data_IF_191952956568
#
_entry.id   IF_191952956568
#
_cell.length_a   1.000
_cell.length_b   1.000
_cell.length_c   1.000
_cell.angle_alpha   90.00
_cell.angle_beta   90.00
_cell.angle_gamma   90.00
#
_symmetry.space_group_name_H-M   'P 1'
#
loop_
_entity.id
_entity.type
_entity.pdbx_description
1 polymer ?
#
# COMPACT_ATOMS: atom_id res chain seq x y z
N UNK A 1 54.35 4.43 40.47
CA UNK A 1 52.53 4.68 39.97
C UNK A 1 52.15 3.71 40.92
N UNK A 2 50.54 4.21 41.93
CA UNK A 2 50.55 3.06 42.83
C UNK A 2 49.27 2.02 41.68
N UNK A 3 49.58 0.74 42.08
CA UNK A 3 48.81 -0.48 41.67
C UNK A 3 47.18 0.12 41.59
N UNK A 4 46.31 -0.32 41.02
CA UNK A 4 45.29 -0.17 40.73
C UNK A 4 44.58 -1.15 41.10
N UNK A 5 44.33 -1.19 43.04
CA UNK A 5 44.26 -2.62 43.56
C UNK A 5 42.65 -3.15 43.36
N UNK A 6 42.48 -4.31 42.81
CA UNK A 6 41.57 -5.30 42.33
C UNK A 6 40.38 -4.64 43.48
N UNK A 7 39.65 -4.24 43.34
CA UNK A 7 38.56 -4.18 43.81
C UNK A 7 37.91 -5.29 44.57
N UNK A 8 37.77 -4.98 45.70
CA UNK A 8 37.49 -7.03 46.38
C UNK A 8 35.97 -7.00 46.07
N UNK A 9 35.54 -8.38 46.20
CA UNK A 9 34.09 -8.59 45.50
C UNK A 9 33.17 -8.79 46.61
N UNK A 10 33.52 -7.99 48.12
CA UNK A 10 32.38 -7.07 48.54
C UNK A 10 32.17 -6.16 48.19
N UNK A 11 33.37 -4.88 47.99
CA UNK A 11 32.85 -3.79 47.02
C UNK A 11 32.03 -4.27 45.85
N UNK A 12 32.20 -5.03 44.77
CA UNK A 12 31.65 -5.19 43.61
C UNK A 12 30.21 -5.33 43.78
N UNK A 13 30.24 -6.46 44.91
CA UNK A 13 28.37 -6.58 44.92
C UNK A 13 27.95 -5.45 45.89
N UNK A 14 28.37 -4.48 46.92
CA UNK A 14 27.71 -3.71 47.40
C UNK A 14 27.36 -2.21 46.29
N UNK A 15 28.02 -2.22 45.09
CA UNK A 15 28.18 -1.58 44.18
C UNK A 15 26.92 -2.10 43.31
N UNK A 16 26.52 -2.93 42.93
CA UNK A 16 26.04 -3.60 41.81
C UNK A 16 24.43 -3.77 42.93
N UNK A 17 24.18 -3.94 44.13
CA UNK A 17 23.14 -3.78 44.95
C UNK A 17 22.52 -2.70 44.71
N UNK A 18 23.69 -1.62 44.97
CA UNK A 18 22.92 0.11 45.64
C UNK A 18 22.62 0.59 43.61
N UNK A 19 22.92 -0.05 42.49
CA UNK A 19 23.28 0.38 41.43
C UNK A 19 22.20 -0.49 40.32
N UNK A 20 21.93 -1.76 40.86
CA UNK A 20 20.54 -2.49 40.50
C UNK A 20 21.90 -3.43 39.13
N UNK A 21 22.92 -3.79 39.11
CA UNK A 21 24.04 -4.47 38.14
C UNK A 21 23.59 -5.95 38.70
N UNK A 22 24.26 -7.12 37.58
CA UNK A 22 24.41 -8.00 37.94
C UNK A 22 26.04 -8.19 38.11
N UNK A 23 26.61 -8.37 39.38
CA UNK A 23 27.86 -8.67 39.39
C UNK A 23 27.98 -10.28 39.89
N UNK A 24 27.97 -11.23 38.47
CA UNK A 24 27.92 -12.48 39.41
C UNK A 24 29.11 -13.03 38.45
N UNK A 25 29.51 -14.32 38.98
CA UNK A 25 30.45 -14.92 38.48
C UNK A 25 29.78 -16.05 38.05
N UNK A 26 28.05 -16.19 37.61
CA UNK A 26 27.26 -17.01 36.67
C UNK A 26 27.57 -16.53 35.34
N UNK A 27 27.93 -17.97 34.94
CA UNK A 27 28.13 -17.74 33.40
C UNK A 27 27.12 -18.59 32.70
N UNK A 28 26.03 -18.10 33.24
CA UNK A 28 24.55 -18.01 32.58
C UNK A 28 23.30 -17.42 32.74
N UNK A 29 22.80 -16.47 32.26
CA UNK A 29 21.97 -15.40 32.78
C UNK A 29 20.44 -16.02 32.06
N UNK A 30 19.49 -16.66 32.38
CA UNK A 30 18.22 -17.29 32.32
C UNK A 30 17.53 -16.66 31.79
N UNK A 31 17.45 -15.28 31.58
CA UNK A 31 16.63 -14.02 30.78
C UNK A 31 17.49 -13.90 29.53
N UNK A 32 16.41 -13.92 28.31
CA UNK A 32 17.29 -13.94 26.91
C UNK A 32 17.64 -12.21 27.21
N UNK A 33 19.06 -12.51 27.09
CA UNK A 33 19.51 -10.98 26.94
C UNK A 33 19.22 -10.63 25.69
N UNK A 34 18.20 -10.10 25.30
CA UNK A 34 17.62 -9.39 23.96
C UNK A 34 19.50 -8.38 23.40
N UNK A 35 20.05 -8.67 22.47
CA UNK A 35 21.03 -7.86 21.61
C UNK A 35 20.97 -6.96 21.79
N UNK A 36 22.07 -6.05 22.13
CA UNK A 36 21.77 -4.60 21.85
C UNK A 36 21.16 -4.16 20.82
N UNK A 37 20.08 -3.53 20.54
CA UNK A 37 19.21 -3.59 19.61
C UNK A 37 19.87 -2.31 18.59
N UNK A 38 20.19 -2.71 17.47
CA UNK A 38 21.08 -1.20 16.73
C UNK A 38 19.56 -0.01 16.70
N UNK A 39 19.79 1.24 17.07
CA UNK A 39 18.67 2.09 16.76
C UNK A 39 18.75 3.20 15.52
N UNK A 40 20.25 2.82 15.08
CA UNK A 40 20.88 3.63 13.80
C UNK A 40 21.57 2.67 12.92
N UNK A 41 21.73 3.25 11.81
CA UNK A 41 22.99 2.68 10.53
C UNK A 41 23.72 3.11 10.92
N UNK A 42 25.40 2.58 11.08
CA UNK A 42 26.48 3.17 11.03
C UNK A 42 27.02 3.84 12.74
N UNK A 43 26.37 3.57 13.01
CA UNK A 43 26.41 4.47 14.64
C UNK A 43 26.91 3.28 15.75
N UNK A 44 27.50 3.93 16.84
CA UNK A 44 27.72 2.78 17.65
C UNK A 44 26.47 3.01 19.16
N UNK A 45 25.94 1.66 19.26
CA UNK A 45 24.76 2.08 20.52
C UNK A 45 25.59 2.59 21.25
N UNK A 46 24.63 3.97 21.80
CA UNK A 46 25.78 4.66 22.92
C UNK A 46 25.01 4.43 24.46
N UNK A 47 25.13 4.83 25.58
CA UNK A 47 25.03 4.37 26.79
C UNK A 47 23.03 4.94 27.08
N UNK A 48 22.95 5.90 26.41
CA UNK A 48 21.68 6.65 26.55
C UNK A 48 20.32 5.77 25.71
N UNK A 49 20.92 4.99 24.69
CA UNK A 49 20.39 4.01 23.94
C UNK A 49 19.37 3.34 24.84
N UNK A 50 19.95 2.71 25.87
CA UNK A 50 18.88 1.88 26.48
C UNK A 50 18.71 2.27 28.43
N UNK A 51 17.98 1.28 28.92
CA UNK A 51 17.37 1.38 30.27
C UNK A 51 18.03 0.62 31.14
N UNK A 52 19.56 -0.08 30.94
CA UNK A 52 20.33 -0.96 32.04
C UNK A 52 21.66 -0.37 31.23
N UNK A 53 22.50 -0.83 31.98
CA UNK A 53 23.78 0.25 31.98
C UNK A 53 24.69 -1.02 31.33
N UNK A 54 25.53 -0.21 30.19
CA UNK A 54 25.99 -0.94 29.51
C UNK A 54 27.49 -1.33 30.20
N UNK A 55 28.65 -2.29 30.34
CA UNK A 55 29.52 -2.46 31.26
C UNK A 55 30.79 -0.89 30.76
N UNK A 56 30.71 -0.28 31.78
CA UNK A 56 31.87 0.92 31.73
C UNK A 56 33.25 0.41 31.82
N UNK A 57 33.55 -0.14 30.58
CA UNK A 57 35.36 0.28 30.51
C UNK A 57 35.29 1.11 29.04
N UNK A 58 35.97 2.23 29.70
CA UNK A 58 36.55 3.31 28.85
C UNK A 58 36.92 3.22 27.16
N UNK A 59 36.51 1.77 26.65
CA UNK A 59 36.22 1.09 25.18
C UNK A 59 35.11 0.19 25.07
N UNK A 60 34.03 0.99 24.78
CA UNK A 60 33.24 -0.06 24.26
C UNK A 60 34.04 -0.36 23.11
N UNK A 61 34.47 -1.30 22.45
CA UNK A 61 35.09 -1.60 21.87
C UNK A 61 33.67 -2.44 21.13
N UNK A 62 33.34 -1.92 19.79
CA UNK A 62 31.91 -2.41 19.14
C UNK A 62 31.98 -4.06 19.05
N UNK A 63 31.85 -5.11 19.91
CA UNK A 63 32.21 -6.78 19.47
C UNK A 63 31.71 -7.09 18.09
N UNK A 64 30.75 -6.42 17.73
CA UNK A 64 29.89 -6.25 16.49
C UNK A 64 30.11 -5.12 15.22
N UNK A 65 30.10 -5.40 14.31
CA UNK A 65 30.73 -4.19 13.43
C UNK A 65 29.23 -3.30 13.10
N UNK A 66 29.73 -2.23 12.87
CA UNK A 66 28.38 -1.21 12.50
C UNK A 66 27.67 -1.48 11.54
N UNK A 67 26.12 -1.42 11.75
CA UNK A 67 25.05 -2.31 11.05
C UNK A 67 25.00 -1.20 9.39
N UNK A 68 26.41 -2.02 8.43
CA UNK A 68 25.43 -1.64 7.04
C UNK A 68 24.72 -1.85 6.53
N UNK A 69 23.62 -0.66 5.94
CA UNK A 69 22.13 -2.05 5.62
C UNK A 69 22.24 -2.17 3.94
N UNK A 70 23.57 -2.14 3.49
CA UNK A 70 23.97 -2.28 1.71
C UNK A 70 24.76 -3.85 2.06
N UNK A 71 23.97 -5.12 1.40
CA UNK A 71 24.53 -6.15 1.71
C UNK A 71 25.70 -6.41 1.23
N UNK A 72 26.60 -7.22 1.34
CA UNK A 72 28.03 -7.74 0.81
C UNK A 72 27.74 -8.59 -0.62
N UNK A 73 27.13 -8.08 -1.59
CA UNK A 73 26.88 -9.23 -3.18
C UNK A 73 26.11 -8.36 -3.90
N UNK A 74 25.28 -8.98 -4.48
CA UNK A 74 24.41 -8.58 -5.60
C UNK A 74 23.47 -8.12 -5.23
N UNK A 75 22.64 -6.91 -5.13
CA UNK A 75 21.90 -6.45 -5.22
C UNK A 75 20.90 -6.29 -6.68
N UNK A 76 19.68 -6.68 -6.55
CA UNK A 76 18.78 -6.51 -7.34
C UNK A 76 18.39 -4.81 -8.25
N UNK A 77 18.23 -4.02 -9.48
CA UNK A 77 18.53 -2.58 -9.53
C UNK A 77 17.14 -2.25 -8.64
N UNK A 78 15.55 -3.01 -8.67
CA UNK A 78 14.74 -3.00 -8.00
C UNK A 78 15.00 -2.57 -6.50
N UNK A 79 15.82 -2.88 -5.92
CA UNK A 79 16.09 -2.76 -4.20
C UNK A 79 17.02 -1.48 -4.06
N UNK A 80 17.91 -1.18 -5.03
CA UNK A 80 18.63 -0.57 -4.71
C UNK A 80 18.32 0.71 -4.15
N UNK A 81 17.50 1.37 -4.51
CA UNK A 81 16.63 2.52 -4.12
C UNK A 81 15.92 2.81 -3.04
N UNK A 82 15.05 1.83 -2.30
CA UNK A 82 14.53 1.11 -1.53
C UNK A 82 15.10 0.60 -0.37
N UNK A 83 16.23 0.56 -0.25
CA UNK A 83 17.19 0.03 0.86
C UNK A 83 16.97 0.53 2.34
N UNK A 84 16.46 -0.16 3.01
CA UNK A 84 16.04 0.44 4.33
C UNK A 84 17.28 1.03 5.13
N UNK A 85 17.29 2.62 5.61
CA UNK A 85 18.66 3.25 6.22
C UNK A 85 18.65 2.64 7.71
N UNK A 86 17.87 2.58 8.31
CA UNK A 86 17.72 2.15 9.40
C UNK A 86 17.45 0.54 9.83
N UNK A 87 18.09 -0.45 10.71
CA UNK A 87 18.25 -1.88 10.72
C UNK A 87 16.98 -2.21 10.98
N UNK A 88 16.25 -3.21 10.54
CA UNK A 88 15.40 -4.06 10.33
C UNK A 88 15.09 -5.10 11.20
N UNK A 89 14.17 -5.51 11.95
CA UNK A 89 13.33 -6.46 12.67
C UNK A 89 12.72 -7.47 12.78
N UNK A 90 12.85 -8.54 12.97
CA UNK A 90 11.23 -9.36 12.80
C UNK A 90 10.18 -9.42 13.66
N UNK A 91 9.09 -9.94 13.49
CA UNK A 91 8.36 -9.72 14.23
C UNK A 91 8.87 -10.39 15.58
N UNK A 92 9.47 -10.90 16.06
CA UNK A 92 9.89 -11.67 17.18
C UNK A 92 11.26 -10.88 17.76
N UNK A 93 11.24 -9.36 17.35
CA UNK A 93 12.71 -8.94 18.07
C UNK A 93 13.93 -9.34 17.64
N UNK A 94 14.21 -10.40 16.53
CA UNK A 94 15.13 -10.40 16.05
C UNK A 94 15.89 -10.18 14.78
N UNK A 95 17.29 -9.38 14.62
CA UNK A 95 17.75 -8.34 14.35
C UNK A 95 17.75 -9.41 12.43
N UNK A 96 17.14 -8.62 11.49
CA UNK A 96 17.08 -8.84 10.20
C UNK A 96 18.48 -8.76 9.64
N UNK A 97 19.52 -9.98 9.48
CA UNK A 97 21.00 -9.43 9.00
C UNK A 97 20.78 -9.06 7.06
N UNK A 98 21.33 -7.94 6.73
CA UNK A 98 21.20 -7.70 5.60
C UNK A 98 21.57 -8.66 3.93
N UNK A 99 21.35 -9.29 3.09
CA UNK A 99 21.59 -10.23 2.15
C UNK A 99 21.14 -11.79 2.66
N UNK A 100 20.64 -11.68 3.78
CA UNK A 100 19.72 -12.95 4.00
C UNK A 100 18.88 -12.96 2.91
N UNK A 101 17.88 -14.60 3.40
CA UNK A 101 16.77 -14.87 3.02
C UNK A 101 15.68 -14.23 3.40
N UNK A 102 15.65 -13.98 4.95
CA UNK A 102 14.54 -13.09 5.58
C UNK A 102 14.86 -11.33 4.91
N UNK A 103 16.33 -11.04 4.78
CA UNK A 103 15.75 -9.64 4.19
C UNK A 103 16.10 -9.37 2.66
N UNK A 104 15.69 -10.17 2.17
CA UNK A 104 14.90 -10.65 0.34
C UNK A 104 13.62 -10.38 0.41
N UNK A 105 13.07 -11.02 1.69
CA UNK A 105 11.88 -11.63 1.73
C UNK A 105 11.18 -10.17 1.79
N UNK A 106 11.67 -10.04 3.15
CA UNK A 106 11.43 -8.17 3.49
C UNK A 106 11.46 -7.17 2.28
N UNK A 107 12.09 -7.40 1.75
CA UNK A 107 12.54 -6.33 0.49
C UNK A 107 11.40 -6.82 -0.84
N UNK A 108 10.95 -7.45 -0.99
CA UNK A 108 10.31 -7.92 -2.20
C UNK A 108 9.09 -7.70 -1.22
N UNK A 109 8.43 -7.86 -0.47
CA UNK A 109 7.09 -7.05 0.49
C UNK A 109 6.89 -5.86 0.61
N UNK A 110 8.28 -5.16 0.59
CA UNK A 110 8.50 -3.56 0.43
C UNK A 110 8.27 -2.96 -1.02
N UNK A 111 9.02 -3.65 -1.56
CA UNK A 111 8.56 -3.74 -2.96
C UNK A 111 7.72 -3.48 -3.16
N UNK A 112 6.77 -4.33 -3.18
CA UNK A 112 5.37 -4.64 -3.66
C UNK A 112 4.32 -3.12 -2.92
N UNK A 113 4.46 -3.15 -1.92
CA UNK A 113 3.72 -2.02 -1.21
C UNK A 113 4.09 -0.66 -2.08
N UNK A 114 4.97 -0.36 -2.12
CA UNK A 114 5.49 0.87 -2.80
C UNK A 114 5.15 1.19 -4.49
N UNK A 115 5.22 0.44 -4.88
CA UNK A 115 4.59 -0.04 -6.62
C UNK A 115 2.99 -0.14 -6.62
N UNK A 116 2.63 -0.59 -5.31
CA UNK A 116 0.84 -0.12 -5.28
C UNK A 116 0.86 0.91 -4.72
N UNK A 117 1.19 1.90 -3.49
CA UNK A 117 0.93 3.29 -3.64
C UNK A 117 1.55 3.91 -4.32
N UNK A 118 2.38 3.65 -5.48
CA UNK A 118 2.88 4.93 -6.45
C UNK A 118 1.61 4.66 -7.96
N UNK A 119 0.86 3.14 -7.81
CA UNK A 119 0.31 3.43 -8.55
C UNK A 119 -1.23 4.25 -8.10
N UNK A 120 -1.52 3.74 -6.30
CA UNK A 120 -2.61 4.46 -6.15
C UNK A 120 -2.89 6.33 -6.07
N UNK A 121 -1.45 6.38 -6.11
CA UNK A 121 -1.04 8.07 -6.17
C UNK A 121 -1.25 8.43 -7.89
N UNK A 122 -0.89 7.64 -8.88
CA UNK A 122 -0.96 7.92 -10.07
C UNK A 122 -2.16 7.74 -10.58
N UNK A 123 -3.14 6.58 -10.24
CA UNK A 123 -4.60 6.55 -10.44
C UNK A 123 -5.39 7.95 -10.02
N UNK A 124 -5.05 8.70 -8.85
CA UNK A 124 -5.30 9.50 -8.01
C UNK A 124 -4.87 10.97 -9.11
N UNK A 125 -3.71 10.93 -9.45
CA UNK A 125 -3.09 11.86 -10.31
C UNK A 125 -4.27 11.94 -11.51
N UNK A 126 -4.63 10.96 -12.39
CA UNK A 126 -4.65 10.92 -13.47
C UNK A 126 -6.58 10.73 -13.42
N UNK A 127 -7.15 10.31 -12.01
CA UNK A 127 -8.66 10.87 -11.86
C UNK A 127 -8.80 12.40 -11.79
N UNK A 128 -7.89 13.32 -11.41
CA UNK A 128 -7.92 14.80 -10.92
C UNK A 128 -7.87 15.30 -12.64
N UNK A 129 -6.65 14.64 -13.09
CA UNK A 129 -6.77 15.37 -14.47
C UNK A 129 -7.87 15.21 -15.28
N UNK A 130 -8.14 13.68 -14.93
CA UNK A 130 -9.58 13.77 -15.66
C UNK A 130 -10.85 14.46 -15.36
N UNK A 131 -10.81 14.93 -14.04
CA UNK A 131 -11.57 15.18 -13.49
C UNK A 131 -11.77 17.34 -13.94
N UNK A 132 -10.57 17.70 -14.18
CA UNK A 132 -10.11 19.26 -14.92
C UNK A 132 -10.36 19.09 -16.04
N UNK A 133 -9.92 18.11 -16.83
CA UNK A 133 -10.09 18.00 -18.50
C UNK A 133 -11.50 18.02 -19.09
N UNK A 134 -12.73 17.82 -17.93
CA UNK A 134 -13.89 17.77 -18.44
C UNK A 134 -14.84 19.39 -17.29
N UNK A 135 -13.81 19.96 -17.16
CA UNK A 135 -14.40 21.24 -16.33
C UNK A 135 -15.25 20.48 -15.26
N UNK A 136 -15.35 20.12 -14.82
CA UNK A 136 -16.01 19.22 -13.64
C UNK A 136 -15.40 19.34 -12.40
N UNK A 137 -16.11 19.40 -11.28
CA UNK A 137 -15.01 19.34 -9.74
C UNK A 137 -15.56 17.99 -9.41
N UNK A 138 -14.41 17.48 -8.65
CA UNK A 138 -14.93 15.98 -7.71
C UNK A 138 -16.65 15.48 -6.99
N UNK A 139 -16.75 16.21 -6.70
CA UNK A 139 -18.61 15.88 -6.31
C UNK A 139 -19.23 15.75 -7.35
N UNK A 140 -19.18 16.46 -8.29
CA UNK A 140 -20.02 16.27 -9.79
C UNK A 140 -19.85 15.63 -10.88
N UNK A 141 -18.74 14.92 -10.93
CA UNK A 141 -17.53 13.82 -11.93
C UNK A 141 -18.48 13.01 -12.57
N UNK A 142 -19.16 12.08 -11.24
CA UNK A 142 -19.34 10.69 -11.20
C UNK A 142 -21.07 11.10 -11.17
N UNK A 143 -21.72 11.89 -10.91
CA UNK A 143 -22.59 12.45 -12.01
C UNK A 143 -22.98 12.83 -13.25
N UNK A 144 -22.34 13.90 -13.26
CA UNK A 144 -21.89 13.99 -15.13
C UNK A 144 -21.44 13.11 -15.81
N UNK A 145 -20.85 12.59 -15.35
CA UNK A 145 -20.32 11.16 -16.37
C UNK A 145 -21.74 10.34 -16.18
N UNK A 146 -22.08 9.74 -15.21
CA UNK A 146 -23.32 9.01 -15.74
C UNK A 146 -24.67 9.74 -15.88
N UNK A 147 -24.96 10.77 -15.92
CA UNK A 147 -25.82 11.79 -17.06
C UNK A 147 -25.42 11.60 -18.42
N UNK A 148 -24.02 12.03 -18.73
CA UNK A 148 -23.55 12.16 -20.43
C UNK A 148 -23.69 10.43 -20.75
N UNK A 149 -23.20 9.58 -20.03
CA UNK A 149 -23.87 8.19 -20.49
C UNK A 149 -25.46 7.75 -20.56
N UNK A 150 -25.92 8.25 -19.93
CA UNK A 150 -27.56 8.06 -19.96
C UNK A 150 -28.03 8.89 -21.46
N UNK A 151 -27.37 10.05 -21.36
CA UNK A 151 -27.87 10.31 -22.68
C UNK A 151 -27.48 10.21 -23.82
N UNK A 152 -26.45 9.64 -23.93
CA UNK A 152 -25.37 8.51 -24.65
C UNK A 152 -26.31 7.42 -25.46
N UNK A 153 -26.99 6.84 -24.43
CA UNK A 153 -27.53 5.50 -24.32
C UNK A 153 -29.08 5.62 -24.88
N UNK A 154 -29.91 6.65 -24.40
CA UNK A 154 -31.17 7.24 -24.99
C UNK A 154 -30.84 7.94 -26.59
N UNK A 155 -29.59 8.36 -27.10
CA UNK A 155 -29.61 8.51 -28.33
C UNK A 155 -29.64 7.44 -29.02
N UNK A 156 -28.30 6.50 -28.33
CA UNK A 156 -28.34 5.34 -29.61
C UNK A 156 -29.75 4.38 -29.66
N UNK A 157 -30.50 4.22 -28.70
CA UNK A 157 -31.68 3.82 -28.42
C UNK A 157 -32.31 4.55 -29.97
N UNK A 158 -32.60 5.60 -29.30
CA UNK A 158 -33.58 6.48 -30.46
C UNK A 158 -33.06 6.51 -31.60
N UNK A 159 -31.83 6.46 -32.25
CA UNK A 159 -31.10 6.09 -33.36
C UNK A 159 -31.24 4.65 -34.10
N UNK A 160 -31.36 3.77 -32.86
CA UNK A 160 -31.56 2.46 -33.33
C UNK A 160 -32.72 1.98 -33.46
N UNK A 161 -34.04 2.45 -32.64
CA UNK A 161 -35.22 2.50 -32.91
C UNK A 161 -36.03 2.87 -34.53
N UNK A 162 -35.27 3.80 -34.41
CA UNK A 162 -35.42 4.92 -35.97
C UNK A 162 -35.23 3.92 -37.29
N UNK A 163 -33.62 3.33 -36.90
CA UNK A 163 -33.12 2.99 -38.31
C UNK A 163 -34.13 1.25 -38.30
N UNK A 164 -34.85 0.67 -37.12
CA UNK A 164 -35.40 -0.43 -37.58
C UNK A 164 -37.05 -0.39 -38.06
N UNK A 165 -37.83 1.34 -38.03
CA UNK A 165 -38.39 1.54 -38.53
C UNK A 165 -38.52 1.85 -40.04
N UNK A 166 -37.36 2.39 -40.49
CA UNK A 166 -37.09 3.10 -41.88
C UNK A 166 -36.59 2.10 -42.63
N UNK A 167 -36.17 1.02 -42.13
CA UNK A 167 -35.63 -0.38 -42.64
C UNK A 167 -37.03 -1.25 -43.14
N UNK A 168 -37.88 -1.52 -41.89
CA UNK A 168 -38.98 -1.74 -42.56
C UNK A 168 -39.95 -1.37 -43.34
N UNK A 169 -40.34 -0.20 -43.42
CA UNK A 169 -41.02 0.70 -44.27
C UNK A 169 -40.29 0.44 -45.35
N UNK A 170 -38.86 0.34 -45.71
CA UNK A 170 -38.36 0.30 -47.01
C UNK A 170 -38.82 -1.06 -47.56
N UNK A 171 -38.92 -1.97 -46.83
CA UNK A 171 -39.28 -3.51 -46.91
C UNK A 171 -40.51 -3.64 -47.66
N UNK A 172 -41.90 -2.88 -46.74
CA UNK A 172 -43.01 -3.19 -46.88
C UNK A 172 -43.79 -2.14 -48.45
N UNK A 173 -42.63 -1.37 -48.43
CA UNK A 173 -43.08 0.02 -49.39
C UNK A 173 -43.80 -0.63 -51.27
N UNK A 174 -44.06 -1.63 -50.93
CA UNK A 174 -44.57 -1.77 -52.56
C UNK A 174 -46.05 -2.34 -52.09
N UNK A 175 -46.25 -2.42 -50.60
CA UNK A 175 -47.51 -3.84 -50.67
C UNK A 175 -47.97 -2.54 -49.93
N UNK A 176 -49.87 -2.65 -51.05
CA UNK A 176 -51.33 -2.46 -50.44
C UNK A 176 -51.22 -2.57 -49.23
N UNK A 177 -51.59 -1.34 -48.68
CA UNK A 177 -51.66 -0.73 -47.25
C UNK A 177 -52.46 -1.81 -45.96
N UNK A 178 -52.10 -2.98 -46.18
CA UNK A 178 -53.40 -3.72 -45.00
C UNK A 178 -52.85 -3.59 -43.48
N UNK A 179 -52.27 -2.95 -43.14
CA UNK A 179 -51.50 -2.73 -41.75
C UNK A 179 -51.85 -1.47 -40.94
N UNK A 180 -52.17 -0.48 -41.75
CA UNK A 180 -52.34 0.82 -40.83
C UNK A 180 -52.95 1.16 -39.69
N UNK A 181 -53.81 0.50 -39.85
CA UNK A 181 -55.08 0.48 -38.53
C UNK A 181 -54.55 -0.34 -37.56
N UNK A 182 -53.35 -0.84 -37.33
CA UNK A 182 -52.79 -1.50 -35.73
C UNK A 182 -51.68 -1.52 -35.78
N UNK A 183 -50.57 -1.48 -36.52
CA UNK A 183 -48.84 -1.42 -36.79
C UNK A 183 -48.59 0.01 -36.29
N UNK A 184 -49.18 0.84 -36.50
CA UNK A 184 -48.81 2.41 -35.82
C UNK A 184 -48.89 2.02 -34.61
N UNK A 185 -49.96 1.59 -33.44
CA UNK A 185 -49.98 1.12 -32.25
C UNK A 185 -49.63 0.49 -31.96
N UNK A 186 -49.30 -0.84 -32.52
CA UNK A 186 -48.59 -2.03 -32.06
C UNK A 186 -46.60 -1.31 -32.23
N UNK A 187 -46.34 -0.34 -32.84
CA UNK A 187 -44.71 0.50 -33.27
C UNK A 187 -45.02 1.55 -31.79
N UNK A 188 -46.11 2.12 -31.51
CA UNK A 188 -46.14 2.93 -30.33
C UNK A 188 -46.17 1.78 -28.61
N UNK A 189 -46.86 1.17 -28.93
CA UNK A 189 -46.91 -0.23 -27.99
C UNK A 189 -45.67 -0.43 -27.70
N UNK A 190 -44.99 -1.05 -28.62
CA UNK A 190 -43.31 -1.42 -28.47
C UNK A 190 -42.38 -0.02 -28.22
N UNK A 191 -42.54 0.80 -28.82
CA UNK A 191 -41.53 1.94 -28.36
C UNK A 191 -41.90 2.51 -26.73
N UNK A 192 -43.27 2.53 -26.36
CA UNK A 192 -43.30 2.61 -25.02
C UNK A 192 -43.63 1.78 -23.90
N UNK A 193 -43.38 0.14 -24.10
CA UNK A 193 -42.76 -1.09 -23.46
C UNK A 193 -41.49 -0.78 -23.26
N UNK A 194 -40.60 -0.70 -24.27
CA UNK A 194 -39.28 -0.60 -24.32
C UNK A 194 -38.80 1.15 -23.70
N UNK A 195 -39.73 2.29 -23.72
CA UNK A 195 -39.41 3.16 -22.86
C UNK A 195 -39.88 2.91 -21.84
N UNK A 196 -40.69 2.14 -20.98
CA UNK A 196 -40.99 1.80 -19.69
C UNK A 196 -39.53 0.84 -19.26
N UNK A 197 -39.65 0.15 -19.83
CA UNK A 197 -37.95 -0.86 -19.89
C UNK A 197 -36.80 -0.03 -19.36
N UNK A 198 -36.54 0.99 -20.54
CA UNK A 198 -35.38 2.04 -20.43
C UNK A 198 -35.87 3.21 -18.65
N UNK A 199 -36.88 3.69 -18.76
CA UNK A 199 -36.78 4.52 -17.61
C UNK A 199 -36.94 3.71 -16.03
N UNK A 200 -37.43 2.56 -16.21
CA UNK A 200 -37.26 1.25 -14.86
C UNK A 200 -35.41 1.51 -14.70
N UNK A 201 -35.12 0.66 -16.24
CA UNK A 201 -33.48 0.72 -16.01
C UNK A 201 -32.94 2.37 -15.40
N UNK A 202 -33.20 3.11 -15.94
CA UNK A 202 -33.10 4.83 -15.61
C UNK A 202 -32.92 4.78 -13.85
N UNK A 203 -34.01 5.33 -13.69
CA UNK A 203 -34.40 4.99 -12.23
C UNK A 203 -33.77 3.94 -11.15
N UNK A 204 -33.38 2.95 -11.56
CA UNK A 204 -32.79 1.78 -10.71
C UNK A 204 -31.22 2.18 -11.08
N UNK A 205 -30.24 3.13 -11.97
CA UNK A 205 -29.53 3.33 -12.20
C UNK A 205 -28.70 4.60 -12.59
N UNK A 206 -29.80 5.16 -12.30
CA UNK A 206 -29.19 7.14 -12.44
C UNK A 206 -29.41 7.39 -11.62
#
# INVERSE_FOLDING_TARGET
MPSIGDLTNSIKRRICHNKKFLSSDIRAVSIPINHVQYKKAREIPWQNDYKFLLPYDSRLIPTVAPYNPKPKGFIPVKYQNIIPRDPIYSTDGTFIIPGSREWFTYMNNLEKRIRSEDAGKEAARLKKQEILDHSSTEKHHDLRQSMKKCLTTLTDFYHNSLSIYRNDLIHHANEKPKWYTGYIDRLYSTTNENYDLFMHQYDQKC
#
